data_IF_870792905476
#
_entry.id   IF_870792905476
#
_cell.length_a   1.000
_cell.length_b   1.000
_cell.length_c   1.000
_cell.angle_alpha   90.00
_cell.angle_beta   90.00
_cell.angle_gamma   90.00
#
_symmetry.space_group_name_H-M   'P 1'
#
loop_
_entity.id
_entity.type
_entity.pdbx_description
1 polymer ?
#
# COMPACT_ATOMS: atom_id res chain seq x y z
N UNK A 1 -7.49 -5.04 27.45
CA UNK A 1 -7.80 -4.30 26.69
C UNK A 1 -6.88 -4.52 25.32
N UNK A 2 -7.47 -4.79 23.78
CA UNK A 2 -6.28 -5.03 22.58
C UNK A 2 -5.91 -3.85 22.67
N UNK A 3 -4.61 -3.82 22.19
CA UNK A 3 -3.61 -2.66 22.20
C UNK A 3 -4.26 -1.93 21.31
N UNK A 4 -4.32 -0.38 20.96
CA UNK A 4 -4.70 0.10 19.37
C UNK A 4 -3.92 -0.30 18.76
N UNK A 5 -4.22 -0.81 16.76
CA UNK A 5 -3.78 -0.83 16.37
C UNK A 5 -3.02 0.15 15.61
N UNK A 6 -1.53 -0.29 15.16
CA UNK A 6 -0.92 1.02 14.72
C UNK A 6 -1.21 1.73 13.55
N UNK A 7 -2.13 1.73 12.67
CA UNK A 7 -2.52 2.18 11.84
C UNK A 7 -3.66 3.52 12.52
N UNK A 8 -4.47 2.61 13.46
CA UNK A 8 -5.21 3.75 14.45
C UNK A 8 -4.19 4.84 15.12
N UNK A 9 -3.01 4.39 15.69
CA UNK A 9 -2.25 5.31 16.26
C UNK A 9 -1.52 6.49 15.42
N UNK A 10 -1.27 5.97 14.11
CA UNK A 10 -0.62 6.88 13.45
C UNK A 10 -1.58 7.74 12.77
N UNK A 11 -2.75 7.08 12.91
CA UNK A 11 -4.01 8.61 12.36
C UNK A 11 -4.01 9.28 13.67
N UNK A 12 -3.89 8.98 14.92
CA UNK A 12 -4.15 9.56 16.20
C UNK A 12 -2.73 10.57 16.46
N UNK A 13 -1.95 10.12 16.21
CA UNK A 13 -0.65 11.09 15.62
C UNK A 13 -1.05 12.24 14.54
N UNK A 14 -0.97 11.55 13.40
CA UNK A 14 -1.53 12.88 12.54
C UNK A 14 -2.73 14.06 13.14
N UNK A 15 -3.57 13.27 13.54
CA UNK A 15 -4.76 14.57 14.31
C UNK A 15 -4.34 15.09 15.12
N UNK A 16 -3.28 15.00 16.22
CA UNK A 16 -2.70 15.97 16.79
C UNK A 16 -1.62 16.76 15.96
N UNK A 17 -0.79 16.16 15.17
CA UNK A 17 -0.36 17.05 14.29
C UNK A 17 -1.16 18.38 13.64
N UNK A 18 -2.14 17.69 13.26
CA UNK A 18 -3.50 18.63 12.46
C UNK A 18 -4.11 19.51 13.50
N UNK A 19 -3.84 19.48 14.79
CA UNK A 19 -4.84 20.23 15.81
C UNK A 19 -6.16 19.88 16.04
N UNK A 20 -6.15 18.85 15.63
CA UNK A 20 -7.79 18.02 16.01
C UNK A 20 -8.50 18.01 14.83
N UNK A 21 -8.09 18.23 13.59
CA UNK A 21 -9.28 18.65 12.56
C UNK A 21 -9.27 17.38 11.52
N UNK A 22 -9.06 16.62 12.08
CA UNK A 22 -9.35 14.78 11.67
C UNK A 22 -10.50 14.70 12.02
N UNK A 23 -12.09 14.92 11.58
CA UNK A 23 -12.73 14.10 11.72
C UNK A 23 -13.02 12.78 11.88
N UNK A 24 -14.23 12.28 12.22
CA UNK A 24 -14.16 10.61 12.24
C UNK A 24 -14.52 9.83 10.86
N UNK A 25 -15.03 10.88 10.18
CA UNK A 25 -15.64 10.57 8.72
C UNK A 25 -14.20 10.47 7.84
N UNK A 26 -13.34 11.67 8.17
CA UNK A 26 -12.04 11.30 7.35
C UNK A 26 -10.96 10.27 7.64
N UNK A 27 -11.25 9.75 9.03
CA UNK A 27 -10.40 8.93 9.62
C UNK A 27 -11.12 7.58 8.84
N UNK A 28 -12.71 7.29 8.81
CA UNK A 28 -12.89 6.27 8.38
C UNK A 28 -12.45 6.43 6.98
N UNK A 29 -12.95 6.88 6.08
CA UNK A 29 -12.32 7.25 5.05
C UNK A 29 -10.79 6.87 4.14
N UNK A 30 -9.87 7.35 5.02
CA UNK A 30 -8.74 7.36 5.16
C UNK A 30 -8.25 5.68 5.33
N UNK A 31 -8.92 5.09 6.10
CA UNK A 31 -8.77 3.51 6.63
C UNK A 31 -9.22 2.83 5.14
N UNK A 32 -10.41 3.38 4.88
CA UNK A 32 -11.14 2.68 3.91
C UNK A 32 -10.26 2.90 2.16
N UNK A 33 -9.87 3.43 1.99
CA UNK A 33 -9.09 4.20 1.14
C UNK A 33 -7.47 2.74 1.20
N UNK A 34 -7.18 3.07 2.15
CA UNK A 34 -5.51 2.00 2.33
C UNK A 34 -6.86 0.78 2.27
N UNK A 35 -7.32 0.31 2.69
CA UNK A 35 -7.91 -1.20 2.74
C UNK A 35 -8.27 -1.18 1.72
N UNK A 36 -9.19 -0.37 0.60
CA UNK A 36 -9.27 -0.67 -0.68
C UNK A 36 -8.17 -0.64 -1.71
N UNK A 37 -7.11 0.17 -1.64
CA UNK A 37 -5.83 0.05 -2.45
C UNK A 37 -5.38 -1.58 -2.03
N UNK A 38 -4.82 -1.46 -1.17
CA UNK A 38 -4.31 -3.03 -0.41
C UNK A 38 -5.43 -3.53 -1.31
N UNK A 39 -6.17 -4.33 -0.95
CA UNK A 39 -7.48 -5.35 -1.94
C UNK A 39 -6.93 -5.36 -3.16
N UNK A 40 -6.61 -4.28 -3.98
CA UNK A 40 -6.26 -3.64 -5.69
C UNK A 40 -5.04 -4.46 -5.79
N UNK A 41 -4.12 -3.87 -4.94
CA UNK A 41 -2.85 -4.71 -5.13
C UNK A 41 -2.72 -6.25 -4.27
N UNK A 42 -3.53 -6.45 -3.66
CA UNK A 42 -3.06 -7.69 -3.64
C UNK A 42 -3.86 -8.63 -4.76
N UNK A 43 -4.18 -8.27 -5.08
CA UNK A 43 -5.50 -8.69 -6.48
C UNK A 43 -4.04 -9.12 -7.92
N UNK A 44 -3.92 -7.40 -8.04
CA UNK A 44 -2.71 -7.00 -9.07
C UNK A 44 -1.32 -8.69 -9.03
N UNK A 45 -1.52 -8.47 -7.54
CA UNK A 45 0.28 -9.67 -7.26
C UNK A 45 -0.15 -10.77 -7.26
N UNK A 46 -1.76 -11.44 -7.41
CA UNK A 46 -1.80 -12.83 -7.00
C UNK A 46 -1.38 -13.17 -8.61
N UNK A 47 -2.18 -12.17 -9.94
CA UNK A 47 -2.00 -12.48 -11.19
C UNK A 47 -0.70 -12.25 -11.52
N UNK A 48 0.23 -11.29 -11.12
CA UNK A 48 1.80 -11.02 -11.24
C UNK A 48 2.42 -12.64 -10.99
N UNK A 49 2.03 -13.28 -9.96
CA UNK A 49 2.65 -14.36 -8.97
C UNK A 49 2.57 -15.59 -10.21
N UNK A 50 0.98 -15.70 -11.38
CA UNK A 50 1.14 -16.66 -11.97
C UNK A 50 1.80 -17.01 -13.04
N UNK A 51 2.86 -15.75 -13.46
CA UNK A 51 3.45 -15.33 -14.38
C UNK A 51 4.99 -16.05 -14.35
N UNK A 52 5.28 -17.12 -15.14
CA UNK A 52 6.79 -17.54 -14.54
C UNK A 52 8.01 -16.68 -15.18
N UNK A 53 9.35 -16.67 -14.03
CA UNK A 53 10.51 -16.11 -15.12
C UNK A 53 10.50 -14.63 -14.71
N UNK A 54 9.74 -13.62 -14.62
CA UNK A 54 9.76 -11.83 -14.39
C UNK A 54 8.81 -11.37 -13.09
N UNK A 55 8.19 -12.24 -12.50
CA UNK A 55 7.07 -12.32 -11.42
C UNK A 55 7.84 -11.33 -10.63
N UNK A 56 8.84 -11.10 -9.92
CA UNK A 56 9.49 -9.81 -8.76
C UNK A 56 9.78 -8.89 -9.55
N UNK A 57 10.08 -8.45 -10.47
CA UNK A 57 10.36 -6.89 -10.76
C UNK A 57 9.03 -6.50 -11.64
N UNK A 58 7.98 -7.33 -12.07
CA UNK A 58 6.32 -6.88 -12.58
C UNK A 58 6.02 -6.22 -11.20
N UNK A 59 6.07 -7.44 -10.04
CA UNK A 59 5.14 -7.06 -8.85
C UNK A 59 5.43 -5.67 -8.13
N UNK A 60 6.94 -5.54 -8.06
CA UNK A 60 7.16 -4.19 -7.58
C UNK A 60 7.02 -2.99 -7.82
N UNK A 61 7.22 -3.14 -9.44
CA UNK A 61 6.68 -1.71 -10.71
C UNK A 61 5.44 -1.33 -10.19
N UNK A 62 4.78 -2.88 -10.33
CA UNK A 62 2.75 -2.64 -9.86
C UNK A 62 2.63 -1.97 -8.69
N UNK A 63 3.75 -2.39 -7.77
CA UNK A 63 2.93 -1.61 -6.53
C UNK A 63 3.35 -0.40 -6.29
N UNK A 64 4.39 0.34 -7.03
CA UNK A 64 4.99 1.84 -6.83
C UNK A 64 3.91 2.18 -7.15
N UNK A 65 2.31 1.87 -8.30
CA UNK A 65 2.22 2.59 -8.91
C UNK A 65 0.49 2.63 -7.69
N UNK A 66 -0.23 1.27 -7.01
CA UNK A 66 -0.64 1.64 -5.88
C UNK A 66 -0.35 2.48 -4.62
N UNK A 67 0.86 2.34 -4.49
CA UNK A 67 1.76 3.18 -3.35
C UNK A 67 1.34 4.96 -3.85
N UNK A 68 1.53 5.41 -4.90
CA UNK A 68 1.15 6.65 -5.24
C UNK A 68 -0.25 7.11 -5.24
N UNK A 69 -1.03 5.81 -5.14
CA UNK A 69 -2.56 6.13 -5.42
C UNK A 69 -2.85 6.03 -4.20
N UNK A 70 -2.91 5.48 -3.18
CA UNK A 70 -2.80 5.50 -2.04
C UNK A 70 -2.60 7.02 -0.77
N UNK A 71 -0.86 6.98 -1.61
CA UNK A 71 -0.04 8.85 -1.15
C UNK A 71 -1.48 10.16 -1.80
N UNK A 72 -2.03 10.17 -3.08
CA UNK A 72 -2.94 10.99 -3.82
C UNK A 72 -4.36 10.86 -2.79
N UNK A 73 -5.00 9.70 -2.66
CA UNK A 73 -6.49 9.47 -2.02
C UNK A 73 -6.26 9.85 -0.73
N UNK A 74 -5.24 10.10 0.43
CA UNK A 74 -4.87 10.37 1.52
C UNK A 74 -4.66 11.63 1.48
N UNK A 75 -4.01 12.60 0.64
CA UNK A 75 -3.77 14.03 0.78
C UNK A 75 -5.06 14.45 0.44
N UNK A 76 -6.20 14.15 -0.28
CA UNK A 76 -7.27 14.47 -1.03
C UNK A 76 -8.25 14.33 0.16
N UNK A 77 -8.07 13.61 0.53
CA UNK A 77 -9.23 13.24 2.14
C UNK A 77 -8.54 14.27 2.70
N UNK A 78 -7.39 14.43 3.48
CA UNK A 78 -6.68 15.84 4.23
C UNK A 78 -6.67 16.99 3.48
N UNK A 79 -7.08 17.04 2.30
CA UNK A 79 -6.89 18.98 2.03
C UNK A 79 -5.99 18.80 1.59
N UNK A 80 -4.55 17.91 1.48
CA UNK A 80 -3.29 18.51 1.52
C UNK A 80 -2.72 18.68 -0.11
N UNK A 81 -2.45 19.41 -0.73
CA UNK A 81 -1.83 19.39 -2.19
C UNK A 81 -0.48 19.32 -2.10
N UNK A 82 -0.21 18.18 -3.10
CA UNK A 82 1.34 17.67 -3.65
C UNK A 82 1.19 17.25 -4.63
N UNK A 83 2.74 17.74 -5.07
CA UNK A 83 2.96 17.26 -7.14
C UNK A 83 2.87 15.86 -7.27
N UNK A 84 2.78 15.43 -8.48
CA UNK A 84 3.41 13.67 -8.68
C UNK A 84 4.41 13.29 -8.45
N UNK A 85 5.89 14.49 -8.47
CA UNK A 85 6.85 14.55 -8.57
C UNK A 85 7.32 13.76 -7.06
N UNK A 86 6.42 14.84 -6.21
CA UNK A 86 6.99 14.76 -4.68
C UNK A 86 6.43 13.41 -4.50
N UNK A 87 5.13 12.89 -4.83
CA UNK A 87 4.21 11.67 -4.39
C UNK A 87 5.33 9.94 -4.91
N UNK A 88 5.85 10.40 -5.86
CA UNK A 88 7.00 9.59 -7.11
C UNK A 88 7.53 9.42 -5.87
N UNK A 89 8.64 10.59 -5.68
CA UNK A 89 9.90 10.47 -4.77
C UNK A 89 9.75 9.88 -3.47
N UNK A 90 8.62 10.02 -2.83
CA UNK A 90 8.19 9.22 -1.69
C UNK A 90 8.17 8.37 -1.59
N UNK A 91 6.73 7.77 -2.74
CA UNK A 91 6.63 5.97 -2.75
C UNK A 91 7.52 5.70 -3.06
N UNK A 92 8.64 5.97 -3.54
CA UNK A 92 9.73 4.98 -4.11
C UNK A 92 10.55 5.03 -3.09
N UNK A 93 11.05 6.05 -2.58
CA UNK A 93 12.36 6.41 -1.24
C UNK A 93 11.37 4.82 -0.04
N UNK A 94 10.12 5.17 0.61
CA UNK A 94 9.45 4.43 1.34
C UNK A 94 9.58 3.27 1.28
N UNK A 95 8.74 2.67 0.04
CA UNK A 95 8.95 1.25 -0.75
C UNK A 95 10.44 0.39 -0.53
N UNK A 96 11.67 1.66 -1.03
CA UNK A 96 12.62 1.18 -0.87
C UNK A 96 13.38 0.68 0.24
N UNK A 97 13.16 1.47 1.36
CA UNK A 97 13.48 1.51 2.83
C UNK A 97 12.66 0.20 3.45
N UNK A 98 11.47 0.19 3.18
CA UNK A 98 10.40 -1.17 3.61
C UNK A 98 11.36 -2.46 3.45
N UNK A 99 11.63 -2.37 1.94
CA UNK A 99 12.32 -3.66 1.64
C UNK A 99 13.29 -3.99 2.45
N UNK A 100 14.41 -2.89 2.22
CA UNK A 100 15.73 -2.86 3.04
C UNK A 100 15.67 -3.83 4.61
N UNK A 101 14.67 -3.08 4.96
CA UNK A 101 14.09 -2.80 6.82
C UNK A 101 13.44 -4.22 7.09
N UNK A 102 12.72 -4.90 5.60
CA UNK A 102 11.94 -6.18 6.30
C UNK A 102 12.42 -7.39 5.99
N UNK A 103 13.82 -7.29 5.76
CA UNK A 103 14.82 -8.46 6.02
C UNK A 103 14.35 -9.98 5.53
N UNK A 104 13.82 -10.87 6.26
CA UNK A 104 13.15 -12.08 6.59
C UNK A 104 12.00 -11.93 5.73
N UNK A 105 11.49 -10.95 5.24
CA UNK A 105 9.75 -10.51 4.59
C UNK A 105 10.68 -10.86 3.27
N UNK A 106 11.10 -10.21 2.87
CA UNK A 106 11.46 -9.93 1.22
C UNK A 106 12.50 -12.12 1.15
N UNK A 107 13.58 -12.26 2.36
CA UNK A 107 13.64 -13.69 2.29
C UNK A 107 12.63 -14.71 1.78
N UNK A 108 11.25 -14.40 2.74
CA UNK A 108 10.20 -14.99 2.44
C UNK A 108 9.15 -15.24 1.14
N UNK A 109 9.50 -13.74 0.33
CA UNK A 109 9.30 -13.36 -1.09
C UNK A 109 10.03 -14.46 -2.22
N UNK A 110 11.15 -14.56 -1.33
CA UNK A 110 12.24 -15.38 -2.87
C UNK A 110 12.12 -17.01 -2.98
N UNK A 111 11.78 -17.11 -1.55
CA UNK A 111 11.49 -18.63 -1.18
C UNK A 111 9.93 -18.68 -2.06
N UNK A 112 8.92 -17.95 -2.13
CA UNK A 112 7.51 -18.27 -2.37
C UNK A 112 7.70 -18.03 -3.96
N UNK A 113 8.60 -17.22 -4.55
CA UNK A 113 9.15 -17.44 -6.43
C UNK A 113 9.88 -18.90 -6.55
N UNK A 114 10.64 -19.67 -5.45
CA UNK A 114 10.89 -20.48 -5.65
C UNK A 114 9.75 -21.48 -5.61
N UNK A 115 8.77 -22.27 -4.76
CA UNK A 115 8.01 -22.95 -4.36
C UNK A 115 7.07 -22.68 -5.83
N UNK A 116 6.71 -21.45 -6.19
CA UNK A 116 6.25 -21.47 -7.96
C UNK A 116 6.82 -22.77 -8.88
N UNK A 117 7.87 -22.95 -9.15
CA UNK A 117 8.49 -24.34 -9.86
C UNK A 117 8.08 -25.84 -9.10
N UNK A 118 7.65 -25.78 -8.13
CA UNK A 118 6.99 -27.14 -7.41
C UNK A 118 6.08 -27.32 -8.51
N UNK A 119 6.21 -28.88 -9.26
CA UNK A 119 4.86 -29.49 -10.17
C UNK A 119 4.26 -29.28 -8.52
N UNK A 120 2.90 -28.83 -9.24
CA UNK A 120 1.15 -29.53 -8.36
C UNK A 120 1.11 -28.56 -6.98
N UNK A 121 2.00 -27.71 -6.47
CA UNK A 121 1.99 -26.75 -5.18
C UNK A 121 2.12 -25.57 -5.55
N UNK A 122 2.82 -24.67 -6.82
CA UNK A 122 3.33 -23.92 -7.06
C UNK A 122 2.30 -22.52 -7.12
N UNK A 123 1.70 -22.95 -8.30
CA UNK A 123 1.35 -21.81 -8.88
C UNK A 123 0.19 -20.96 -7.66
N UNK A 124 -1.00 -21.74 -7.06
CA UNK A 124 -2.23 -21.26 -6.19
C UNK A 124 -0.84 -20.86 -4.91
N UNK A 125 -0.55 -21.43 -4.53
CA UNK A 125 0.46 -21.49 -3.18
C UNK A 125 1.34 -20.02 -3.26
N UNK A 126 2.48 -19.56 -4.57
CA UNK A 126 2.48 -18.62 -5.03
C UNK A 126 1.51 -17.46 -4.72
N UNK A 127 0.89 -17.11 -5.51
CA UNK A 127 -0.86 -16.40 -6.03
C UNK A 127 -0.77 -15.64 -5.08
N UNK A 128 -1.24 -17.11 -3.96
CA UNK A 128 -2.31 -16.36 -2.93
C UNK A 128 -0.93 -15.51 -1.80
N UNK A 129 0.41 -16.33 -1.73
CA UNK A 129 2.10 -15.19 -0.91
C UNK A 129 2.03 -14.07 -1.97
N UNK A 130 1.58 -13.81 -2.85
CA UNK A 130 1.98 -12.44 -3.66
C UNK A 130 0.57 -11.98 -3.02
N UNK A 131 -0.40 -11.92 -3.44
CA UNK A 131 -1.54 -11.00 -2.67
C UNK A 131 -1.41 -10.90 -1.85
N UNK A 132 -0.77 -11.60 -0.49
CA UNK A 132 -0.93 -11.24 0.98
C UNK A 132 0.16 -10.68 1.20
N UNK A 133 1.43 -10.55 0.37
CA UNK A 133 2.32 -9.74 0.48
C UNK A 133 2.36 -8.01 -0.55
N UNK A 134 1.82 -8.37 -1.50
CA UNK A 134 0.79 -6.58 -2.01
C UNK A 134 -0.33 -6.32 -1.28
N UNK A 135 -0.75 -6.76 -0.57
CA UNK A 135 -1.20 -6.18 0.91
C UNK A 135 -0.59 -5.42 1.84
N UNK A 136 -0.11 -6.24 2.55
CA UNK A 136 0.92 -5.92 3.00
C UNK A 136 1.85 -4.28 2.88
N UNK A 137 2.22 -4.74 2.04
CA UNK A 137 3.61 -3.62 1.10
C UNK A 137 2.70 -2.55 1.37
N UNK A 138 1.04 -2.11 0.92
CA UNK A 138 0.32 -1.13 1.03
C UNK A 138 0.22 -0.92 2.04
N UNK A 139 -0.33 -1.50 2.61
CA UNK A 139 -0.70 -1.13 4.08
C UNK A 139 0.48 -0.16 4.84
N UNK A 140 1.89 -1.37 4.87
CA UNK A 140 2.81 -0.79 5.59
C UNK A 140 3.24 0.64 5.03
N UNK A 141 3.43 0.83 3.81
CA UNK A 141 3.81 1.79 2.70
C UNK A 141 2.70 3.02 3.38
N UNK A 142 1.68 2.76 3.30
CA UNK A 142 0.57 3.99 4.26
C UNK A 142 0.65 4.35 5.95
N UNK A 143 1.16 3.20 6.62
CA UNK A 143 1.50 3.37 7.75
C UNK A 143 2.89 4.63 7.76
N UNK A 144 3.51 4.03 7.10
CA UNK A 144 5.08 5.28 7.00
C UNK A 144 4.60 6.49 6.52
N UNK A 145 4.16 6.90 5.30
CA UNK A 145 3.20 7.88 5.15
C UNK A 145 2.76 8.48 6.10
N UNK A 146 1.85 8.10 6.73
CA UNK A 146 1.14 8.61 7.72
C UNK A 146 1.80 9.45 8.74
N UNK A 147 2.86 8.65 9.03
CA UNK A 147 4.06 8.84 10.56
C UNK A 147 4.96 10.18 9.68
N UNK A 148 5.13 9.97 8.31
CA UNK A 148 6.08 10.95 7.63
C UNK A 148 5.42 11.90 7.47
N UNK A 149 3.80 12.01 6.92
CA UNK A 149 3.05 13.55 6.99
C UNK A 149 3.15 14.23 8.21
N UNK A 150 2.89 13.44 9.50
CA UNK A 150 3.07 13.33 10.84
C UNK A 150 4.43 14.80 11.11
N UNK A 151 5.01 14.21 10.91
CA UNK A 151 6.81 14.81 10.56
C UNK A 151 6.38 15.91 10.23
N UNK A 152 6.05 16.35 8.81
CA UNK A 152 6.76 17.06 7.69
C UNK A 152 5.32 18.20 7.88
N UNK A 153 3.89 18.02 8.66
CA UNK A 153 2.84 18.90 8.19
C UNK A 153 3.04 20.23 9.85
N UNK A 154 2.66 21.22 8.79
CA UNK A 154 2.80 22.50 9.73
C UNK A 154 1.26 22.57 10.68
N UNK A 155 0.82 23.34 11.37
CA UNK A 155 -0.53 23.19 11.69
C UNK A 155 -1.62 23.92 11.27
N UNK A 156 -0.64 25.01 10.00
CA UNK A 156 -1.89 25.51 9.28
C UNK A 156 -2.34 24.66 7.90
N UNK A 157 -1.76 23.05 8.13
CA UNK A 157 -2.19 22.09 7.07
C UNK A 157 -1.34 22.46 6.10
N UNK A 158 -0.51 22.89 5.97
CA UNK A 158 0.88 23.13 4.70
C UNK A 158 1.59 21.64 4.88
N UNK A 159 2.18 21.32 3.99
CA UNK A 159 3.24 20.19 3.62
C UNK A 159 4.76 20.81 3.24
N UNK A 160 5.61 20.48 4.12
CA UNK A 160 6.88 20.98 3.56
C UNK A 160 7.64 20.34 3.43
N UNK A 161 7.72 19.47 1.92
CA UNK A 161 8.53 18.39 1.33
C UNK A 161 9.49 18.47 0.51
N UNK A 162 10.55 18.59 0.97
CA UNK A 162 11.91 18.96 -0.41
C UNK A 162 11.87 17.48 -0.71
N UNK A 163 12.34 17.66 -2.14
CA UNK A 163 12.40 16.03 -3.03
C UNK A 163 14.14 15.68 -2.90
N UNK A 164 14.96 16.38 -1.69
CA UNK A 164 16.48 16.04 -1.25
C UNK A 164 16.51 14.78 -0.38
N UNK A 165 18.23 14.81 -0.13
CA UNK A 165 18.68 14.10 0.48
C UNK A 165 18.45 14.02 2.06
N UNK A 166 17.88 14.99 2.58
CA UNK A 166 17.61 15.22 3.93
C UNK A 166 16.20 14.62 4.27
N UNK A 167 15.11 14.39 3.06
CA UNK A 167 14.13 13.76 3.50
C UNK A 167 14.20 12.28 3.17
N UNK A 168 15.20 11.75 2.33
CA UNK A 168 15.68 10.30 2.36
C UNK A 168 16.12 10.16 3.68
N UNK A 169 16.68 10.63 4.08
CA UNK A 169 17.56 10.50 5.63
C UNK A 169 16.25 10.46 6.66
N UNK A 170 15.71 11.73 6.42
CA UNK A 170 14.03 11.66 7.55
C UNK A 170 13.62 9.97 7.30
N UNK A 171 13.22 9.61 5.80
CA UNK A 171 12.18 8.75 5.50
C UNK A 171 12.71 7.78 6.24
N UNK A 172 14.49 7.17 5.99
CA UNK A 172 15.35 6.42 6.29
C UNK A 172 15.09 6.00 7.94
N UNK A 173 14.89 7.34 8.87
CA UNK A 173 15.24 7.39 10.32
C UNK A 173 13.67 6.93 10.74
N UNK A 174 12.78 7.58 10.07
CA UNK A 174 11.14 7.12 10.34
C UNK A 174 10.81 5.61 10.08
N UNK A 175 11.31 5.03 9.08
CA UNK A 175 11.50 3.53 8.50
C UNK A 175 11.99 2.55 9.88
N UNK A 176 13.50 3.09 10.38
CA UNK A 176 13.80 2.53 10.93
C UNK A 176 13.36 2.00 12.54
N UNK A 177 12.97 3.42 12.84
CA UNK A 177 12.48 3.73 14.11
C UNK A 177 11.03 3.08 14.10
N UNK A 178 10.58 2.30 12.80
CA UNK A 178 9.13 2.31 12.97
C UNK A 178 9.43 0.69 13.22
N UNK A 179 8.68 -0.31 14.09
CA UNK A 179 8.47 -1.72 14.21
C UNK A 179 8.10 -2.16 12.93
N UNK A 180 8.93 -2.47 11.83
CA UNK A 180 8.34 -2.74 10.81
C UNK A 180 8.28 -4.39 11.01
N UNK A 181 7.86 -5.50 11.73
CA UNK A 181 7.16 -6.75 11.70
C UNK A 181 6.06 -6.37 12.72
N UNK A 182 6.41 -5.24 13.08
CA UNK A 182 4.49 -5.03 13.86
C UNK A 182 3.91 -4.60 12.96
N UNK A 183 3.88 -3.98 11.84
CA UNK A 183 3.34 -2.89 11.04
C UNK A 183 2.84 -4.04 10.10
N UNK A 184 4.12 -5.23 9.88
CA UNK A 184 3.87 -6.08 8.80
C UNK A 184 2.25 -7.54 9.32
N UNK A 185 2.83 -7.75 10.52
CA UNK A 185 2.00 -8.61 11.49
C UNK A 185 0.53 -8.12 11.03
N UNK A 186 0.49 -6.88 11.83
CA UNK A 186 -0.98 -5.83 11.44
C UNK A 186 -1.48 -5.87 10.19
N UNK A 187 -0.90 -5.61 9.10
CA UNK A 187 -1.22 -5.86 7.63
C UNK A 187 -1.62 -7.21 7.29
N UNK A 188 -1.28 -8.09 7.88
CA UNK A 188 -1.62 -9.71 7.50
C UNK A 188 -2.53 -9.69 8.73
N UNK A 189 -2.90 -9.49 9.55
CA UNK A 189 -4.46 -9.72 9.82
C UNK A 189 -5.25 -8.94 9.20
N UNK A 190 -5.40 -7.79 8.96
CA UNK A 190 -6.21 -7.07 8.24
C UNK A 190 -6.11 -7.93 6.79
N UNK A 191 -5.18 -8.32 5.86
CA UNK A 191 -4.75 -8.81 4.80
C UNK A 191 -6.16 -10.43 5.02
N UNK A 192 -5.96 -11.13 6.00
CA UNK A 192 -7.03 -12.52 6.86
C UNK A 192 -8.25 -12.04 7.15
N UNK A 193 -8.65 -10.69 7.03
CA UNK A 193 -10.17 -10.16 7.81
C UNK A 193 -10.72 -10.14 6.44
N UNK A 194 -9.65 -8.93 5.67
CA UNK A 194 -10.18 -8.55 4.34
C UNK A 194 -10.66 -10.01 3.77
N UNK A 195 -9.83 -11.33 3.72
CA UNK A 195 -10.23 -12.35 2.68
C UNK A 195 -11.61 -13.31 3.47
N UNK A 196 -11.45 -13.49 4.71
CA UNK A 196 -12.70 -13.69 5.51
C UNK A 196 -13.75 -12.99 5.59
N UNK A 197 -14.43 -11.84 5.39
CA UNK A 197 -15.06 -10.70 5.22
C UNK A 197 -15.70 -10.86 3.32
N UNK A 198 -15.11 -11.93 2.37
CA UNK A 198 -15.47 -11.50 1.30
C UNK A 198 -15.05 -10.54 0.46
N UNK A 199 -14.15 -9.37 1.23
CA UNK A 199 -14.10 -8.29 0.58
C UNK A 199 -13.13 -8.50 -0.70
N UNK A 200 -12.49 -9.47 -0.87
CA UNK A 200 -10.91 -9.65 -1.74
C UNK A 200 -11.78 -10.25 -2.69
N UNK A 201 -12.59 -11.17 -2.54
CA UNK A 201 -13.60 -11.83 -3.54
C UNK A 201 -14.98 -10.78 -4.31
N UNK A 202 -15.18 -10.18 -3.59
CA UNK A 202 -15.80 -9.11 -4.21
C UNK A 202 -15.03 -8.01 -4.91
N UNK A 203 -14.20 -7.68 -4.79
CA UNK A 203 -13.27 -7.03 -5.68
C UNK A 203 -12.70 -7.94 -6.58
N UNK A 204 -12.45 -8.71 -6.85
CA UNK A 204 -12.45 -9.39 -7.93
C UNK A 204 -13.74 -10.37 -9.09
N UNK A 205 -14.65 -10.07 -8.82
CA UNK A 205 -16.28 -10.36 -8.84
C UNK A 205 -16.22 -8.65 -10.13
N UNK A 206 -15.82 -7.45 -9.13
CA UNK A 206 -16.23 -6.58 -10.05
C UNK A 206 -14.67 -5.17 -9.87
N UNK A 207 -14.50 -5.84 -11.21
CA UNK A 207 -12.68 -4.97 -11.17
C UNK A 207 -12.72 -3.68 -11.37
N UNK A 208 -12.16 -3.24 -11.01
CA UNK A 208 -11.98 -1.44 -10.72
C UNK A 208 -10.91 -1.14 -11.64
N UNK A 209 -10.56 -0.19 -12.23
CA UNK A 209 -9.45 0.37 -13.26
C UNK A 209 -8.30 0.93 -12.34
N UNK A 210 -7.41 0.18 -12.50
CA UNK A 210 -6.23 0.59 -11.38
C UNK A 210 -5.70 2.35 -11.70
N UNK A 211 -5.89 3.11 -12.77
CA UNK A 211 -5.71 4.00 -12.38
C UNK A 211 -6.83 4.99 -12.38
N UNK A 212 -7.93 5.18 -12.39
CA UNK A 212 -8.73 6.22 -12.03
C UNK A 212 -9.80 5.45 -11.01
N UNK A 213 -9.67 4.34 -10.58
CA UNK A 213 -10.80 3.44 -9.61
C UNK A 213 -12.05 3.03 -10.16
N UNK A 214 -12.70 3.34 -11.65
CA UNK A 214 -13.94 2.99 -12.22
C UNK A 214 -14.07 1.90 -12.14
N UNK A 215 -15.47 1.32 -12.02
CA UNK A 215 -15.90 -0.21 -11.95
C UNK A 215 -15.57 -0.53 -13.85
N UNK A 216 -14.76 -1.69 -14.04
CA UNK A 216 -15.08 -2.15 -15.21
C UNK A 216 -15.57 -3.23 -15.23
N UNK A 217 -15.83 -3.64 -16.49
CA UNK A 217 -16.06 -5.29 -16.96
C UNK A 217 -15.53 -6.30 -16.57
N UNK A 218 -15.56 -7.49 -16.79
CA UNK A 218 -14.49 -8.77 -16.76
C UNK A 218 -14.57 -8.65 -17.70
N UNK A 219 -12.79 -8.54 -18.07
CA UNK A 219 -12.57 -8.89 -19.44
C UNK A 219 -12.27 -7.57 -20.52
N UNK A 220 -12.77 -7.06 -19.91
CA UNK A 220 -13.06 -5.47 -20.62
C UNK A 220 -11.24 -4.84 -20.88
N UNK A 221 -10.87 -4.22 -22.10
CA UNK A 221 -9.16 -4.20 -22.45
C UNK A 221 -8.87 -2.74 -21.98
N UNK A 222 -9.80 -2.10 -21.85
CA UNK A 222 -9.63 -0.53 -21.41
C UNK A 222 -10.95 0.14 -20.82
N UNK A 223 -10.15 0.81 -20.23
CA UNK A 223 -11.21 1.70 -19.26
C UNK A 223 -12.05 2.50 -20.02
N UNK A 224 -13.42 2.31 -19.63
CA UNK A 224 -14.02 3.40 -20.61
C UNK A 224 -14.13 4.72 -20.03
N UNK A 225 -13.50 5.14 -18.43
CA UNK A 225 -13.88 6.36 -17.89
C UNK A 225 -12.32 7.05 -18.41
N UNK A 226 -11.26 6.64 -18.22
CA UNK A 226 -9.97 7.11 -18.70
C UNK A 226 -8.79 6.22 -19.54
N UNK A 227 -9.59 5.47 -20.34
CA UNK A 227 -8.22 4.94 -21.44
C UNK A 227 -7.72 3.73 -21.55
N UNK A 228 -7.06 3.57 -20.00
CA UNK A 228 -6.27 3.29 -19.66
C UNK A 228 -6.35 1.39 -19.74
N UNK A 229 -5.32 0.91 -20.07
CA UNK A 229 -5.26 -0.78 -20.73
C UNK A 229 -5.61 -1.31 -19.73
N UNK A 230 -6.15 -2.44 -19.62
CA UNK A 230 -6.40 -3.21 -18.62
C UNK A 230 -6.23 -4.48 -18.42
N UNK A 231 -5.39 -4.93 -18.81
CA UNK A 231 -4.48 -6.17 -19.16
C UNK A 231 -4.73 -6.98 -20.62
#
# INVERSE_FOLDING_TARGET
>A
MNPTPILGKALQELDKAMQGTLDGTKISAIKETIRGIAIAAAIASAVAGLAPGIAGVVAILTQTGFVWATYVKINNTLGISMTKNTAKFLGSAIVTNIILNAGAFIGTLIASGLLAFIPGLGSAASAALNAAMGYVLIYAAAIIYLKLITHFIHPDGTLNISEDDSTKETIKDIVSQANIRDIIKEGRESYKEAKKDGSIDRAKAEPKCPNCGADTAPGQKFCSNCGTQLG
#
